data_IF_411795802399
#
_entry.id   IF_411795802399
#
_cell.length_a   1.000
_cell.length_b   1.000
_cell.length_c   1.000
_cell.angle_alpha   90.00
_cell.angle_beta   90.00
_cell.angle_gamma   90.00
#
_symmetry.space_group_name_H-M   'P 1'
#
loop_
_entity.id
_entity.type
_entity.pdbx_description
1 polymer ?
#
# COMPACT_ATOMS: atom_id res chain seq x y z
N UNK A 1 -1.23 36.51 89.89
CA UNK A 1 -0.10 37.12 89.26
C UNK A 1 0.42 35.82 88.15
N UNK A 2 0.09 36.02 87.04
CA UNK A 2 0.28 35.18 86.09
C UNK A 2 1.04 33.43 86.16
N UNK A 3 0.27 33.24 84.64
CA UNK A 3 0.11 31.40 84.54
C UNK A 3 0.98 31.62 82.97
N UNK A 4 1.35 30.66 82.22
CA UNK A 4 1.96 29.67 82.21
C UNK A 4 2.83 28.97 81.18
N UNK A 5 3.97 27.98 81.25
CA UNK A 5 4.50 27.45 79.91
C UNK A 5 4.85 26.37 80.08
N UNK A 6 3.62 25.67 78.94
CA UNK A 6 4.45 23.91 78.66
C UNK A 6 5.59 23.67 78.03
N UNK A 7 6.50 23.32 78.03
CA UNK A 7 8.00 23.03 77.58
C UNK A 7 7.18 21.53 76.79
N UNK A 8 6.56 21.99 75.48
CA UNK A 8 6.48 20.73 74.81
C UNK A 8 7.82 20.47 74.20
N UNK A 9 7.54 19.06 73.79
CA UNK A 9 8.73 18.02 73.12
C UNK A 9 8.91 18.70 71.77
N UNK A 10 10.71 19.05 72.10
CA UNK A 10 11.31 18.96 70.63
C UNK A 10 10.78 18.16 69.65
N UNK A 11 9.94 18.46 68.63
CA UNK A 11 9.56 17.77 67.15
C UNK A 11 10.95 17.60 66.30
N UNK A 12 12.11 16.35 66.13
CA UNK A 12 13.03 16.88 65.23
C UNK A 12 12.65 16.96 64.12
N UNK A 13 12.95 18.03 63.51
CA UNK A 13 12.81 18.45 62.30
C UNK A 13 14.01 18.04 60.90
N UNK A 14 13.66 16.83 60.71
CA UNK A 14 14.34 16.22 59.78
C UNK A 14 14.56 16.98 58.43
N UNK A 15 15.55 16.65 57.62
CA UNK A 15 16.19 17.48 56.51
C UNK A 15 15.39 18.22 55.24
N UNK A 16 14.77 18.85 55.68
CA UNK A 16 14.17 19.19 53.88
C UNK A 16 14.73 19.36 52.81
N UNK A 17 14.70 18.13 52.29
CA UNK A 17 15.30 17.96 50.65
C UNK A 17 15.15 18.98 49.75
N UNK A 18 15.91 20.64 49.76
CA UNK A 18 15.58 21.36 49.15
C UNK A 18 15.81 21.00 47.83
N UNK A 19 14.91 20.74 46.60
CA UNK A 19 14.84 19.93 45.11
C UNK A 19 15.93 21.23 44.37
N UNK A 20 17.30 21.06 44.20
CA UNK A 20 17.76 22.05 43.93
C UNK A 20 17.41 22.08 42.04
N UNK A 21 17.78 23.42 41.70
CA UNK A 21 17.51 23.82 39.93
C UNK A 21 18.09 22.29 39.27
N UNK A 22 19.04 21.55 39.50
CA UNK A 22 19.71 20.82 38.56
C UNK A 22 18.93 19.14 38.68
N UNK A 23 18.29 19.40 39.78
CA UNK A 23 17.37 18.42 39.78
C UNK A 23 15.94 18.36 38.87
N UNK A 24 15.62 19.78 38.31
CA UNK A 24 14.72 19.87 38.09
C UNK A 24 15.29 19.79 36.27
N UNK A 25 16.23 20.36 36.10
CA UNK A 25 17.39 20.12 35.04
C UNK A 25 17.32 18.76 34.63
N UNK A 26 18.01 17.65 35.29
CA UNK A 26 18.19 16.54 35.16
C UNK A 26 16.74 15.74 34.90
N UNK A 27 15.70 16.06 34.96
CA UNK A 27 14.76 15.59 35.10
C UNK A 27 14.11 15.92 33.48
N UNK A 28 14.33 17.02 33.00
CA UNK A 28 13.94 18.12 31.94
C UNK A 28 15.23 17.26 30.49
N UNK A 29 16.05 17.01 31.00
CA UNK A 29 17.01 16.23 30.27
C UNK A 29 16.63 14.56 29.88
N UNK A 30 16.08 13.91 31.07
CA UNK A 30 15.65 12.95 30.82
C UNK A 30 14.00 12.47 29.83
N UNK A 31 13.26 13.43 30.22
CA UNK A 31 12.14 13.61 29.70
C UNK A 31 12.60 14.01 28.24
N UNK A 32 13.30 14.98 28.16
CA UNK A 32 13.63 14.98 26.69
C UNK A 32 14.72 14.00 25.79
N UNK A 33 15.00 13.37 26.58
CA UNK A 33 15.76 11.95 25.71
C UNK A 33 14.63 10.86 25.77
N UNK A 34 14.02 10.95 26.20
CA UNK A 34 13.13 9.90 26.31
C UNK A 34 11.63 9.99 25.20
N UNK A 35 11.96 11.79 25.37
CA UNK A 35 10.75 11.82 23.69
C UNK A 35 12.04 12.26 22.38
N UNK A 36 12.78 12.11 22.43
CA UNK A 36 13.73 12.26 21.54
C UNK A 36 13.74 10.48 21.14
N UNK A 37 13.99 9.26 21.78
CA UNK A 37 13.54 8.10 21.56
C UNK A 37 12.64 7.72 21.17
N UNK A 38 11.12 8.18 21.82
CA UNK A 38 10.13 7.80 21.36
C UNK A 38 9.78 8.18 19.97
N UNK A 39 10.32 9.58 19.41
CA UNK A 39 10.01 10.52 18.21
C UNK A 39 11.11 9.48 17.58
N UNK A 40 12.26 9.04 17.43
CA UNK A 40 13.37 7.95 16.94
C UNK A 40 12.33 6.72 16.71
N UNK A 41 11.46 6.34 17.88
CA UNK A 41 10.67 4.91 17.41
C UNK A 41 9.75 5.09 16.78
N UNK A 42 8.97 6.48 16.04
CA UNK A 42 7.52 6.92 16.13
C UNK A 42 7.22 7.83 15.16
N UNK A 43 8.94 8.11 14.58
CA UNK A 43 9.03 8.53 13.28
C UNK A 43 9.06 7.59 12.17
N UNK A 44 8.38 8.50 11.02
CA UNK A 44 7.72 7.95 9.96
C UNK A 44 7.76 6.88 9.40
N UNK A 45 9.45 5.99 9.57
CA UNK A 45 9.80 4.88 8.95
C UNK A 45 10.52 3.67 9.81
N UNK A 46 10.65 3.70 11.10
CA UNK A 46 11.47 3.53 12.10
C UNK A 46 11.96 2.44 12.62
N UNK A 47 10.55 1.09 12.79
CA UNK A 47 10.71 0.09 12.72
C UNK A 47 9.47 -0.96 12.03
N UNK A 48 8.37 0.20 11.91
CA UNK A 48 7.18 -0.48 11.80
C UNK A 48 6.84 -1.58 10.28
N UNK A 49 7.86 -0.23 9.35
CA UNK A 49 7.71 -0.52 7.86
C UNK A 49 8.37 -1.43 6.95
N UNK A 50 9.81 -1.47 7.63
CA UNK A 50 10.71 -2.79 7.38
C UNK A 50 9.47 -3.78 7.02
N UNK A 51 8.84 -4.62 7.91
CA UNK A 51 8.12 -6.09 8.01
C UNK A 51 6.90 -5.35 6.89
N UNK A 52 6.43 -4.79 6.68
CA UNK A 52 5.45 -4.18 5.90
C UNK A 52 5.95 -4.21 4.70
N UNK A 53 6.83 -3.61 4.28
CA UNK A 53 8.01 -3.61 2.56
C UNK A 53 8.10 -5.14 2.65
N UNK A 54 8.52 -6.05 3.56
CA UNK A 54 9.02 -7.54 3.30
C UNK A 54 7.66 -7.94 2.14
N UNK A 55 6.78 -7.99 2.84
CA UNK A 55 4.89 -8.53 2.71
C UNK A 55 4.68 -8.11 1.10
N UNK A 56 4.92 -6.72 0.87
CA UNK A 56 4.62 -5.96 0.11
C UNK A 56 5.38 -6.66 -1.58
N UNK A 57 6.76 -6.70 -1.09
CA UNK A 57 7.85 -7.32 -2.12
C UNK A 57 7.73 -8.22 -2.58
N UNK A 58 7.02 -8.97 -1.07
CA UNK A 58 6.96 -10.96 -1.38
C UNK A 58 5.49 -10.77 -2.38
N UNK A 59 4.73 -9.85 -2.34
CA UNK A 59 3.06 -9.97 -3.18
C UNK A 59 3.40 -9.50 -4.47
N UNK A 60 4.55 -8.20 -4.51
CA UNK A 60 5.05 -8.28 -5.56
C UNK A 60 5.87 -8.61 -6.66
N UNK A 61 6.53 -9.73 -6.26
CA UNK A 61 7.56 -10.32 -6.89
C UNK A 61 6.58 -11.92 -7.48
N UNK A 62 5.84 -11.94 -6.50
CA UNK A 62 4.89 -13.01 -7.29
C UNK A 62 4.13 -12.69 -7.92
N UNK A 63 3.62 -11.29 -7.95
CA UNK A 63 2.92 -11.05 -9.54
C UNK A 63 3.53 -10.84 -10.44
N UNK A 64 4.85 -10.35 -10.03
CA UNK A 64 5.88 -10.43 -11.48
C UNK A 64 6.05 -11.70 -12.08
N UNK A 65 6.28 -12.75 -11.34
CA UNK A 65 6.26 -14.33 -11.54
C UNK A 65 5.13 -14.60 -12.47
N UNK A 66 4.30 -14.46 -12.03
CA UNK A 66 2.75 -14.66 -12.70
C UNK A 66 2.63 -14.24 -14.31
N UNK A 67 2.86 -12.88 -14.11
CA UNK A 67 2.94 -11.73 -15.31
C UNK A 67 3.95 -12.94 -16.32
N UNK A 68 5.10 -12.67 -16.27
CA UNK A 68 6.41 -13.25 -16.55
C UNK A 68 5.84 -14.81 -17.00
N UNK A 69 5.14 -15.95 -16.47
CA UNK A 69 4.91 -17.00 -16.63
C UNK A 69 3.45 -16.85 -17.98
N UNK A 70 2.57 -15.72 -17.30
CA UNK A 70 1.98 -15.83 -18.48
C UNK A 70 2.14 -14.76 -19.98
N UNK A 71 2.73 -14.06 -19.94
CA UNK A 71 3.34 -13.59 -21.49
C UNK A 71 4.38 -14.55 -22.02
N UNK A 72 5.39 -15.47 -21.32
CA UNK A 72 5.57 -16.59 -21.88
C UNK A 72 4.85 -17.29 -22.55
N UNK A 73 3.78 -17.57 -21.85
CA UNK A 73 2.35 -18.40 -22.41
C UNK A 73 2.13 -17.90 -24.33
N UNK A 74 1.64 -16.31 -23.61
CA UNK A 74 1.07 -15.51 -24.85
C UNK A 74 2.09 -15.67 -26.00
N UNK A 75 3.47 -15.28 -25.41
CA UNK A 75 4.23 -15.56 -26.59
C UNK A 75 4.31 -16.96 -27.65
N UNK A 76 4.63 -17.87 -26.62
CA UNK A 76 4.29 -19.40 -27.44
C UNK A 76 3.39 -19.83 -28.13
N UNK A 77 2.06 -19.17 -27.55
CA UNK A 77 0.73 -18.73 -28.64
C UNK A 77 1.02 -18.07 -29.58
N UNK A 78 1.21 -16.94 -29.89
CA UNK A 78 1.41 -15.98 -30.40
C UNK A 78 2.21 -16.56 -32.13
N UNK A 79 3.26 -17.03 -31.24
CA UNK A 79 4.55 -18.18 -32.34
C UNK A 79 4.07 -19.31 -33.02
N UNK A 80 2.75 -19.76 -32.35
CA UNK A 80 2.12 -21.02 -32.51
C UNK A 80 1.44 -20.60 -33.35
N UNK A 81 0.43 -19.34 -33.42
CA UNK A 81 -0.35 -18.85 -34.14
C UNK A 81 0.33 -18.85 -35.60
N UNK A 82 1.66 -17.69 -35.62
CA UNK A 82 2.34 -17.44 -36.77
C UNK A 82 2.64 -18.43 -37.57
N UNK A 83 3.44 -19.56 -37.08
CA UNK A 83 3.68 -20.78 -37.75
C UNK A 83 2.56 -21.86 -39.04
N UNK A 84 1.52 -20.98 -38.30
CA UNK A 84 0.13 -21.46 -39.49
C UNK A 84 -0.83 -20.34 -39.58
N UNK A 85 -0.85 -19.34 -41.02
CA UNK A 85 -1.36 -18.34 -41.07
C UNK A 85 -2.52 -18.57 -41.65
N UNK A 86 -3.23 -19.99 -41.78
CA UNK A 86 -4.77 -19.97 -41.66
C UNK A 86 -5.25 -19.67 -40.69
N UNK A 87 -4.14 -20.33 -39.50
CA UNK A 87 -4.63 -20.24 -38.05
C UNK A 87 -5.06 -18.94 -37.50
N UNK A 88 -4.24 -17.40 -37.80
CA UNK A 88 -4.27 -16.66 -38.13
C UNK A 88 -5.78 -15.63 -38.54
N UNK A 89 -5.50 -16.47 -39.79
CA UNK A 89 -6.54 -15.33 -40.60
C UNK A 89 -8.51 -16.29 -40.01
N UNK A 90 -8.13 -17.39 -39.79
CA UNK A 90 -9.82 -17.94 -39.07
C UNK A 90 -9.75 -17.20 -37.54
N UNK A 91 -9.07 -17.08 -36.89
CA UNK A 91 -9.24 -16.56 -35.70
C UNK A 91 -9.86 -14.73 -35.92
N UNK A 92 -8.56 -13.95 -37.09
CA UNK A 92 -8.83 -12.74 -37.26
C UNK A 92 -10.50 -12.50 -37.82
N UNK A 93 -10.62 -13.82 -38.37
CA UNK A 93 -12.29 -13.51 -39.12
C UNK A 93 -13.54 -14.02 -38.03
N UNK A 94 -12.82 -14.54 -37.68
CA UNK A 94 -14.18 -15.73 -36.35
C UNK A 94 -14.25 -14.78 -35.45
N UNK A 95 -13.42 -14.58 -34.89
CA UNK A 95 -13.59 -13.96 -33.23
C UNK A 95 -13.11 -12.60 -33.16
N UNK A 96 -12.75 -12.33 -33.81
CA UNK A 96 -12.05 -10.61 -34.39
C UNK A 96 -12.90 -9.51 -35.30
N UNK A 97 -13.88 -10.40 -36.03
CA UNK A 97 -14.77 -9.93 -37.24
C UNK A 97 -13.54 -9.00 -37.88
N UNK A 98 -11.89 -9.03 -38.18
CA UNK A 98 -11.21 -8.83 -38.87
C UNK A 98 -11.23 -9.03 -40.48
N UNK A 99 -11.07 -7.62 -41.44
CA UNK A 99 -10.73 -7.92 -42.52
C UNK A 99 -9.48 -7.88 -43.38
N UNK A 100 -8.74 -7.67 -43.92
CA UNK A 100 -7.55 -7.75 -44.75
C UNK A 100 -7.97 -6.36 -45.61
N UNK A 101 -6.42 -5.26 -45.51
CA UNK A 101 -7.45 -4.01 -46.46
C UNK A 101 -7.35 -4.70 -48.18
N UNK A 102 -8.26 -4.23 -48.42
CA UNK A 102 -8.62 -4.02 -49.88
C UNK A 102 -10.39 -5.34 -50.04
N UNK A 103 -10.06 -6.15 -48.77
CA UNK A 103 -11.14 -7.29 -48.68
C UNK A 103 -12.63 -6.32 -48.37
N UNK A 104 -14.22 -6.97 -49.25
CA UNK A 104 -15.21 -6.37 -48.96
C UNK A 104 -15.69 -7.15 -48.22
N UNK A 105 -16.39 -6.52 -47.10
CA UNK A 105 -17.53 -7.62 -45.93
C UNK A 105 -18.68 -6.80 -46.15
N UNK A 106 -19.27 -8.53 -46.91
CA UNK A 106 -20.91 -8.44 -46.85
C UNK A 106 -21.81 -8.40 -45.60
N UNK A 107 -22.49 -7.46 -45.34
CA UNK A 107 -23.32 -7.84 -44.39
C UNK A 107 -24.89 -8.22 -44.76
N UNK A 108 -25.36 -9.49 -44.45
CA UNK A 108 -26.28 -10.27 -44.47
C UNK A 108 -27.15 -9.49 -43.73
N UNK A 109 -28.32 -8.74 -44.56
CA UNK A 109 -29.78 -8.28 -43.84
C UNK A 109 -30.72 -8.64 -44.07
N UNK A 110 -31.43 -9.13 -43.80
CA UNK A 110 -32.92 -10.09 -43.56
C UNK A 110 -33.85 -8.72 -44.53
N UNK A 111 -34.88 -9.78 -45.44
CA UNK A 111 -34.96 -8.59 -46.25
C UNK A 111 -36.11 -8.00 -45.65
N UNK A 112 -36.49 -6.91 -44.93
CA UNK A 112 -37.44 -6.04 -44.54
C UNK A 112 -38.52 -6.33 -45.59
N UNK A 113 -39.67 -7.33 -45.71
CA UNK A 113 -40.94 -7.34 -46.75
C UNK A 113 -41.89 -5.99 -46.64
N UNK A 114 -41.64 -5.36 -45.17
CA UNK A 114 -42.40 -4.11 -45.29
C UNK A 114 -41.99 -2.94 -46.08
N UNK A 115 -41.06 -3.03 -47.19
CA UNK A 115 -40.48 -1.84 -48.29
C UNK A 115 -41.33 -1.77 -49.39
N UNK A 116 -42.78 -2.77 -49.43
CA UNK A 116 -43.26 -2.44 -50.89
C UNK A 116 -44.42 -1.81 -50.91
N UNK A 117 -44.73 -0.55 -50.08
CA UNK A 117 -45.81 -0.16 -49.79
C UNK A 117 -45.32 1.18 -49.82
N UNK A 118 -44.92 1.76 -50.49
CA UNK A 118 -45.61 3.61 -50.77
C UNK A 118 -45.79 3.67 -52.22
N UNK A 119 -47.04 4.17 -52.37
CA UNK A 119 -47.39 4.87 -53.87
C UNK A 119 -46.04 5.62 -54.43
#
# INVERSE_FOLDING_TARGET
>A
MNAPILRGGAIPSGPRKNFSTYQRLTLLSLVFFFVMLMVALFHEDGLMTVFKFQDELHSLDQSNRVLREENAQLGREIQALKQDPYAIEKLAREKLNLAKSGEMVYHIVPMNEKNQIRP
#
